data_IF_392622045648
#
_entry.id   IF_392622045648
#
_cell.length_a   1.000
_cell.length_b   1.000
_cell.length_c   1.000
_cell.angle_alpha   90.00
_cell.angle_beta   90.00
_cell.angle_gamma   90.00
#
_symmetry.space_group_name_H-M   'P 1'
#
loop_
_entity.id
_entity.type
_entity.pdbx_description
1 polymer ?
#
# COMPACT_ATOMS: atom_id res chain seq x y z
N UNK A 1 41.29 -6.58 3.26
CA UNK A 1 40.44 -6.48 2.18
C UNK A 1 39.16 -5.89 3.23
N UNK A 2 38.82 -4.72 3.29
CA UNK A 2 37.26 -4.22 4.05
C UNK A 2 36.08 -4.55 2.95
N UNK A 3 35.56 -6.20 2.66
CA UNK A 3 34.64 -5.78 1.81
C UNK A 3 33.49 -5.40 2.06
N UNK A 4 32.96 -4.62 1.50
CA UNK A 4 31.79 -3.94 1.21
C UNK A 4 30.45 -4.72 1.36
N UNK A 5 29.84 -4.47 2.44
CA UNK A 5 28.97 -5.66 3.20
C UNK A 5 27.52 -5.43 2.28
N UNK A 6 27.46 -4.73 1.43
CA UNK A 6 26.27 -3.55 0.48
C UNK A 6 25.33 -4.93 -0.05
N UNK A 7 24.00 -4.53 0.06
CA UNK A 7 23.24 -5.37 -0.63
C UNK A 7 22.45 -4.53 -1.68
N UNK A 8 22.32 -5.10 -2.76
CA UNK A 8 22.44 -4.60 -4.32
C UNK A 8 21.11 -4.49 -4.81
N UNK A 9 19.81 -3.70 -4.56
CA UNK A 9 18.77 -3.61 -4.67
C UNK A 9 18.39 -3.26 -6.19
N UNK A 10 18.68 -3.60 -7.54
CA UNK A 10 18.89 -2.99 -8.48
C UNK A 10 18.58 -1.76 -9.06
N UNK A 11 17.84 -0.83 -8.42
CA UNK A 11 17.85 0.80 -8.58
C UNK A 11 19.44 1.24 -7.42
N UNK A 12 19.23 0.50 -6.12
CA UNK A 12 20.24 1.17 -5.33
C UNK A 12 20.83 0.21 -4.47
N UNK A 13 22.42 0.77 -3.43
CA UNK A 13 22.56 0.32 -2.69
C UNK A 13 22.66 0.22 -1.81
N UNK A 14 22.07 -1.03 -1.02
CA UNK A 14 21.54 -0.69 0.71
C UNK A 14 22.87 -0.96 1.45
N UNK A 15 23.28 0.12 2.93
CA UNK A 15 23.85 -0.37 4.03
C UNK A 15 23.18 -0.94 5.26
N UNK A 16 23.53 -2.64 5.04
CA UNK A 16 22.54 -3.15 6.15
C UNK A 16 23.65 -2.62 7.63
N UNK A 17 24.36 -2.08 7.55
CA UNK A 17 25.59 -1.39 9.01
C UNK A 17 24.63 0.06 9.21
N UNK A 18 24.92 0.89 8.64
CA UNK A 18 24.06 2.24 8.80
C UNK A 18 22.31 1.98 8.43
N UNK A 19 21.76 0.50 8.21
CA UNK A 19 20.39 0.83 7.72
C UNK A 19 19.81 1.75 6.77
N UNK A 20 20.65 2.34 5.92
CA UNK A 20 20.75 3.11 4.41
C UNK A 20 20.70 3.35 3.53
N UNK A 21 19.99 3.61 2.34
CA UNK A 21 20.72 3.41 1.07
C UNK A 21 22.08 4.35 0.88
N UNK A 22 22.51 3.80 0.04
CA UNK A 22 24.19 4.59 -0.19
C UNK A 22 23.90 5.35 -1.19
N UNK A 23 22.86 5.47 -2.17
CA UNK A 23 22.85 6.85 -3.12
C UNK A 23 21.52 7.69 -2.35
N UNK A 24 21.20 8.62 -3.40
CA UNK A 24 20.14 9.56 -2.88
C UNK A 24 19.08 9.10 -3.82
N UNK A 25 17.43 8.95 -3.45
CA UNK A 25 16.59 8.45 -3.75
C UNK A 25 16.24 9.09 -5.16
N UNK A 26 15.99 8.95 -5.85
CA UNK A 26 15.62 9.75 -7.69
C UNK A 26 14.63 10.44 -7.35
N UNK A 27 13.59 10.20 -6.32
CA UNK A 27 12.32 10.76 -5.84
C UNK A 27 12.32 11.54 -5.08
N UNK A 28 13.74 11.67 -4.63
CA UNK A 28 13.62 12.32 -2.79
C UNK A 28 13.27 14.15 -3.25
N UNK A 29 12.97 14.50 -4.06
CA UNK A 29 12.66 15.69 -4.77
C UNK A 29 10.49 16.08 -4.53
N UNK A 30 10.55 14.64 -4.60
CA UNK A 30 9.07 14.47 -3.94
C UNK A 30 8.46 14.46 -2.67
N UNK A 31 9.72 13.90 -1.46
CA UNK A 31 9.41 13.18 -0.24
C UNK A 31 10.16 14.14 0.98
N UNK A 32 9.84 15.71 0.77
CA UNK A 32 10.77 16.72 1.42
C UNK A 32 10.47 16.63 3.06
N UNK A 33 10.02 15.65 3.60
CA UNK A 33 9.75 15.35 4.89
C UNK A 33 10.75 14.01 5.41
N UNK A 34 11.43 13.46 4.41
CA UNK A 34 11.80 11.60 4.40
C UNK A 34 13.57 12.22 4.35
N UNK A 35 14.17 11.40 4.59
CA UNK A 35 15.73 11.91 4.29
C UNK A 35 15.70 10.98 3.10
N UNK A 36 16.36 11.49 1.82
CA UNK A 36 16.52 10.59 0.71
C UNK A 36 17.65 9.31 0.83
N UNK A 37 18.11 9.22 1.95
CA UNK A 37 19.00 7.91 2.45
C UNK A 37 18.25 7.02 3.07
N UNK A 38 16.76 7.37 3.27
CA UNK A 38 16.02 6.52 4.57
C UNK A 38 15.42 5.16 3.18
N UNK A 39 16.65 3.88 3.36
CA UNK A 39 15.58 2.44 3.89
C UNK A 39 14.26 2.53 4.19
N UNK A 40 13.22 1.63 3.82
CA UNK A 40 11.99 1.89 3.99
C UNK A 40 11.28 2.73 5.13
N UNK A 41 11.30 4.30 4.86
CA UNK A 41 10.79 4.97 5.68
C UNK A 41 11.43 4.64 7.30
N UNK A 42 12.61 4.67 7.27
CA UNK A 42 13.07 3.59 8.67
C UNK A 42 12.55 2.94 9.55
N UNK A 43 11.70 2.14 8.86
CA UNK A 43 10.78 0.61 9.27
C UNK A 43 10.88 -0.11 8.83
N UNK A 44 12.61 -1.21 8.65
CA UNK A 44 12.44 -2.26 7.70
C UNK A 44 12.10 -3.28 8.65
N UNK A 45 11.51 -3.18 9.29
CA UNK A 45 11.10 -4.27 10.26
C UNK A 45 9.52 -5.09 9.48
N UNK A 46 8.84 -3.54 9.14
CA UNK A 46 7.34 -3.83 8.24
C UNK A 46 7.70 -4.23 7.18
N UNK A 47 8.57 -3.06 6.07
CA UNK A 47 8.70 -2.70 4.66
C UNK A 47 9.86 -3.07 4.49
N UNK A 48 9.61 -4.31 3.30
CA UNK A 48 10.84 -4.25 2.20
C UNK A 48 10.97 -3.61 1.10
N UNK A 49 11.96 -3.38 0.37
CA UNK A 49 12.13 -2.75 -0.63
C UNK A 49 13.41 -3.49 -1.25
N UNK A 50 12.20 -4.29 -1.92
CA UNK A 50 13.32 -5.35 -3.00
C UNK A 50 13.91 -5.10 -4.25
N UNK A 51 13.29 -3.70 -4.88
CA UNK A 51 14.37 -3.68 -6.00
C UNK A 51 14.54 -1.84 -5.63
N UNK A 52 14.71 -1.03 -4.42
CA UNK A 52 14.33 0.10 -4.36
C UNK A 52 13.55 0.96 -5.19
N UNK A 53 12.53 0.60 -5.62
CA UNK A 53 11.16 1.43 -6.11
C UNK A 53 10.41 1.29 -5.33
N UNK A 54 9.33 0.79 -4.07
CA UNK A 54 8.16 0.58 -3.69
C UNK A 54 7.68 1.81 -3.31
N UNK A 55 6.36 1.95 -3.70
CA UNK A 55 5.64 3.15 -4.00
C UNK A 55 5.70 3.82 -3.00
N UNK A 56 5.88 4.93 -3.55
CA UNK A 56 6.17 6.05 -2.41
C UNK A 56 4.93 6.54 -1.60
N UNK A 57 4.99 7.22 -0.02
CA UNK A 57 4.10 6.67 0.43
C UNK A 57 2.83 8.18 -0.24
N UNK A 58 3.23 8.98 -1.02
CA UNK A 58 2.71 9.93 -1.61
C UNK A 58 1.77 8.73 -3.04
N UNK A 59 2.59 7.91 -3.41
CA UNK A 59 1.65 7.36 -4.51
C UNK A 59 0.90 6.30 -3.74
N UNK A 60 1.45 5.74 -2.83
CA UNK A 60 0.23 4.87 -1.99
C UNK A 60 -1.14 5.34 -1.39
N UNK A 61 -0.81 6.74 -0.84
CA UNK A 61 -1.87 7.73 -0.65
C UNK A 61 -2.64 8.09 -1.68
N UNK A 62 -2.68 8.22 -2.70
CA UNK A 62 -3.13 8.52 -3.95
C UNK A 62 -3.78 7.45 -4.07
N UNK A 63 -3.30 5.89 -4.37
CA UNK A 63 -4.04 5.10 -4.42
C UNK A 63 -5.00 4.66 -3.28
N UNK A 64 -5.32 5.12 -2.44
CA UNK A 64 -5.56 4.66 -0.94
C UNK A 64 -6.82 5.10 -1.27
N UNK A 65 -6.51 6.43 -1.80
CA UNK A 65 -7.79 7.34 -1.82
C UNK A 65 -8.61 7.44 -3.16
N UNK A 66 -8.24 6.94 -4.78
CA UNK A 66 -8.70 6.42 -5.66
C UNK A 66 -9.24 5.08 -5.94
N UNK A 67 -9.19 4.16 -4.70
CA UNK A 67 -9.56 2.79 -4.86
C UNK A 67 -11.39 3.41 -4.20
N UNK A 68 -11.80 4.59 -3.46
CA UNK A 68 -13.00 4.42 -3.53
C UNK A 68 -14.02 4.94 -4.57
N UNK A 69 -13.64 5.45 -5.29
CA UNK A 69 -14.48 5.55 -6.70
C UNK A 69 -13.93 5.54 -8.43
N UNK A 70 -12.50 5.08 -7.98
CA UNK A 70 -11.78 5.11 -9.27
C UNK A 70 -12.44 3.92 -10.10
N UNK A 71 -11.92 4.07 -11.35
CA UNK A 71 -12.62 3.12 -12.93
C UNK A 71 -11.58 2.34 -13.22
N UNK A 72 -11.99 1.10 -13.97
CA UNK A 72 -10.51 0.55 -14.65
C UNK A 72 -9.93 1.12 -15.72
N UNK A 73 -8.94 1.16 -15.93
CA UNK A 73 -8.58 1.80 -17.09
C UNK A 73 -7.74 3.55 -16.70
N UNK A 74 -7.77 3.96 -15.98
CA UNK A 74 -7.70 5.46 -14.92
C UNK A 74 -5.83 5.29 -14.66
N UNK A 75 -5.26 6.34 -15.36
CA UNK A 75 -3.83 6.41 -14.92
C UNK A 75 -3.97 7.53 -13.36
N UNK A 76 -2.90 7.22 -12.94
CA UNK A 76 -1.94 8.01 -11.45
C UNK A 76 -0.87 8.57 -12.12
N UNK A 77 -0.27 9.26 -11.11
CA UNK A 77 0.83 9.69 -11.54
C UNK A 77 2.29 8.68 -11.01
N UNK A 78 2.94 8.81 -11.54
CA UNK A 78 3.92 7.68 -11.32
C UNK A 78 4.05 6.40 -12.01
N UNK A 79 3.01 6.29 -13.17
CA UNK A 79 2.83 4.99 -14.04
C UNK A 79 1.79 4.17 -13.72
N UNK A 80 1.26 4.86 -12.68
CA UNK A 80 0.09 4.08 -12.26
C UNK A 80 -1.42 3.87 -12.90
N UNK A 81 -1.45 2.39 -13.10
CA UNK A 81 -3.03 2.72 -13.34
C UNK A 81 -3.81 1.45 -13.37
N UNK A 82 -5.15 1.69 -12.95
CA UNK A 82 -6.12 1.06 -12.22
C UNK A 82 -6.18 -0.40 -13.11
N UNK A 83 -6.60 -1.44 -12.94
CA UNK A 83 -6.47 -2.82 -13.88
C UNK A 83 -7.47 -3.71 -13.65
N UNK A 84 -8.03 -3.72 -12.39
CA UNK A 84 -9.18 -4.57 -11.86
C UNK A 84 -10.02 -3.40 -10.68
N UNK A 85 -11.14 -3.76 -10.38
CA UNK A 85 -11.51 -3.92 -9.13
C UNK A 85 -12.66 -5.10 -8.90
N UNK A 86 -12.42 -5.10 -7.40
CA UNK A 86 -12.88 -6.18 -6.68
C UNK A 86 -14.41 -5.62 -5.51
N UNK A 87 -15.31 -6.32 -6.32
CA UNK A 87 -16.85 -5.76 -4.98
C UNK A 87 -17.34 -6.94 -4.60
N UNK A 88 -18.35 -7.04 -3.63
CA UNK A 88 -19.01 -8.03 -3.36
C UNK A 88 -20.43 -7.99 -3.45
N UNK A 89 -21.31 -8.84 -3.71
CA UNK A 89 -23.33 -8.43 -4.31
C UNK A 89 -24.04 -8.39 -3.17
N UNK A 90 -23.31 -9.22 -2.17
CA UNK A 90 -23.94 -9.26 -0.85
C UNK A 90 -23.85 -8.54 -0.09
N UNK A 91 -24.39 -7.56 0.02
CA UNK A 91 -24.36 -6.18 1.52
C UNK A 91 -23.22 -5.95 2.18
N UNK A 92 -21.93 -6.38 1.48
CA UNK A 92 -21.00 -5.90 2.19
C UNK A 92 -20.29 -4.83 1.58
N UNK A 93 -19.59 -3.95 2.25
CA UNK A 93 -19.03 -3.02 1.64
C UNK A 93 -17.57 -2.90 1.66
N UNK A 94 -17.30 -3.81 1.07
CA UNK A 94 -15.87 -4.11 0.39
C UNK A 94 -15.59 -3.75 -1.07
N UNK A 95 -14.63 -2.87 -1.14
CA UNK A 95 -14.12 -2.35 -2.60
C UNK A 95 -12.87 -2.79 -2.68
N UNK A 96 -11.82 -3.41 -3.14
CA UNK A 96 -10.87 -3.66 -3.69
C UNK A 96 -10.50 -2.88 -4.86
N UNK A 97 -9.16 -2.82 -5.49
CA UNK A 97 -8.62 -1.95 -6.63
C UNK A 97 -7.21 -2.83 -7.34
N UNK A 98 -7.20 -3.10 -7.99
CA UNK A 98 -5.64 -3.84 -8.52
C UNK A 98 -4.91 -3.27 -9.25
N UNK A 99 -4.02 -2.24 -8.91
CA UNK A 99 -3.30 -1.04 -10.05
C UNK A 99 -1.63 -1.82 -10.28
N UNK A 100 -1.33 -1.48 -11.53
CA UNK A 100 0.11 -1.83 -11.92
C UNK A 100 0.70 -0.71 -12.57
N UNK A 101 1.89 -0.57 -11.91
CA UNK A 101 2.58 0.33 -12.65
C UNK A 101 3.54 -0.06 -13.73
N UNK A 102 3.64 1.19 -14.97
CA UNK A 102 4.18 1.02 -15.99
C UNK A 102 5.54 1.95 -16.03
N UNK A 103 6.51 0.64 -16.54
CA UNK A 103 7.59 1.85 -17.11
C UNK A 103 7.56 2.63 -18.39
N UNK A 104 8.45 3.44 -18.71
CA UNK A 104 8.46 4.34 -20.41
C UNK A 104 8.27 3.03 -21.43
N UNK A 105 8.29 2.07 -21.04
CA UNK A 105 8.55 0.92 -22.25
C UNK A 105 6.98 -0.17 -22.53
N UNK A 106 6.55 -0.11 -21.75
CA UNK A 106 4.92 -0.52 -21.67
C UNK A 106 4.95 -1.59 -20.52
N UNK A 107 6.31 -1.67 -19.97
CA UNK A 107 6.31 -3.13 -19.37
C UNK A 107 5.55 -2.98 -17.70
N UNK A 108 4.85 -3.86 -16.85
CA UNK A 108 4.79 -3.84 -15.92
C UNK A 108 5.77 -4.25 -14.90
N UNK A 109 5.94 -3.08 -13.69
CA UNK A 109 7.08 -3.68 -12.76
C UNK A 109 6.68 -4.06 -11.51
N UNK A 110 5.46 -3.17 -10.86
CA UNK A 110 4.84 -3.93 -9.76
C UNK A 110 3.48 -3.59 -9.75
N UNK A 111 3.04 -4.43 -9.03
CA UNK A 111 1.47 -4.52 -8.28
C UNK A 111 0.93 -3.73 -7.03
N UNK A 112 0.04 -2.77 -6.73
CA UNK A 112 -0.59 -2.81 -5.77
C UNK A 112 -2.35 -2.84 -5.39
N UNK A 113 -2.07 -3.94 -4.69
CA UNK A 113 -3.73 -4.20 -4.38
C UNK A 113 -4.64 -3.25 -3.00
N UNK A 114 -5.09 -2.15 -3.58
CA UNK A 114 -5.34 -0.88 -2.83
C UNK A 114 -7.13 -1.61 -1.75
N UNK A 115 -7.34 -0.93 -0.41
CA UNK A 115 -8.89 -1.39 -0.35
C UNK A 115 -9.12 -0.19 0.50
N UNK A 116 -10.38 -0.11 0.14
CA UNK A 116 -11.40 1.40 0.37
C UNK A 116 -11.79 1.07 2.11
N UNK A 117 -11.67 2.39 2.47
CA UNK A 117 -12.00 2.19 3.82
C UNK A 117 -14.29 2.50 3.79
N UNK A 118 -14.45 2.63 5.40
CA UNK A 118 -15.73 2.94 5.31
C UNK A 118 -16.20 4.15 3.71
N UNK A 119 -17.24 3.83 2.81
CA UNK A 119 -17.83 5.12 2.50
C UNK A 119 -18.20 6.12 3.16
N UNK A 120 -18.28 7.09 3.57
CA UNK A 120 -18.92 8.06 4.13
C UNK A 120 -19.40 8.53 2.78
N UNK A 121 -20.65 8.51 2.84
CA UNK A 121 -21.50 9.83 1.69
C UNK A 121 -21.48 10.57 2.85
N UNK A 122 -21.16 12.03 2.09
CA UNK A 122 -21.01 13.26 2.63
C UNK A 122 -22.36 13.88 3.09
N UNK A 123 -23.19 12.92 3.84
CA UNK A 123 -24.78 13.53 4.28
C UNK A 123 -24.70 14.05 5.57
N UNK A 124 -24.84 15.15 5.75
CA UNK A 124 -24.72 16.14 6.38
C UNK A 124 -25.02 15.55 8.42
N UNK A 125 -25.08 14.84 8.62
CA UNK A 125 -25.23 13.68 10.00
C UNK A 125 -24.00 13.51 10.62
N UNK A 126 -23.45 14.02 11.39
CA UNK A 126 -22.78 13.07 12.93
C UNK A 126 -21.85 12.48 12.31
N UNK A 127 -20.64 13.51 13.28
CA UNK A 127 -19.32 12.94 13.71
C UNK A 127 -18.95 11.61 14.45
N UNK A 128 -20.32 11.63 15.14
CA UNK A 128 -21.01 10.41 15.95
C UNK A 128 -20.86 8.81 15.95
N UNK A 129 -20.68 8.80 14.32
CA UNK A 129 -21.01 7.15 14.06
C UNK A 129 -19.44 6.48 13.32
N UNK A 130 -18.68 7.39 12.95
CA UNK A 130 -17.32 6.94 13.12
C UNK A 130 -16.26 6.47 14.46
N UNK A 131 -16.83 7.01 15.86
CA UNK A 131 -16.47 6.00 16.70
C UNK A 131 -16.82 4.90 17.42
N UNK A 132 -18.33 4.41 16.99
CA UNK A 132 -18.71 3.31 17.45
C UNK A 132 -18.45 2.22 16.13
N UNK A 133 -18.00 2.43 15.00
CA UNK A 133 -17.54 1.47 13.69
C UNK A 133 -16.21 0.86 14.33
N UNK A 134 -15.13 1.51 14.69
CA UNK A 134 -14.44 1.40 15.38
C UNK A 134 -14.60 0.33 16.59
N UNK A 135 -14.86 0.31 17.41
CA UNK A 135 -15.29 -0.99 18.50
C UNK A 135 -15.79 -2.13 17.95
N UNK A 136 -15.68 -2.52 16.47
CA UNK A 136 -15.68 -4.36 16.63
C UNK A 136 -14.56 -4.60 16.62
N UNK A 137 -14.25 -5.69 16.90
CA UNK A 137 -13.17 -6.22 17.50
C UNK A 137 -12.38 -6.35 15.94
N UNK A 138 -11.11 -6.11 15.83
CA UNK A 138 -10.25 -6.37 14.48
C UNK A 138 -10.34 -8.29 14.10
N UNK A 139 -10.59 -8.03 12.93
CA UNK A 139 -10.41 -9.39 12.57
C UNK A 139 -11.73 -10.50 12.43
N UNK A 140 -13.01 -10.00 12.94
CA UNK A 140 -13.78 -10.95 12.21
C UNK A 140 -14.98 -10.50 11.30
N UNK A 141 -14.62 -9.03 10.81
CA UNK A 141 -15.72 -8.25 9.74
C UNK A 141 -15.78 -9.97 8.72
N UNK A 142 -17.01 -9.15 7.92
CA UNK A 142 -16.53 -10.22 6.66
C UNK A 142 -16.29 -9.61 5.38
N UNK A 143 -16.18 -8.56 5.61
CA UNK A 143 -15.18 -7.55 4.36
C UNK A 143 -13.65 -8.02 4.52
N UNK A 144 -13.19 -8.05 5.79
CA UNK A 144 -11.84 -8.34 5.83
C UNK A 144 -11.94 -10.04 5.51
N UNK A 145 -12.43 -10.60 5.77
CA UNK A 145 -11.97 -12.30 5.45
C UNK A 145 -12.38 -12.19 3.90
N UNK A 146 -13.10 -11.52 3.01
CA UNK A 146 -13.33 -11.25 1.67
C UNK A 146 -12.31 -10.40 1.19
N UNK A 147 -11.53 -9.44 2.13
CA UNK A 147 -10.57 -8.91 1.47
C UNK A 147 -8.96 -9.96 1.50
N UNK A 148 -9.21 -10.49 2.79
CA UNK A 148 -7.54 -11.86 2.76
C UNK A 148 -8.05 -12.94 1.54
N UNK A 149 -9.12 -13.14 1.55
CA UNK A 149 -9.37 -14.42 0.21
C UNK A 149 -9.02 -13.31 -1.27
N UNK A 150 -9.40 -12.20 -1.16
CA UNK A 150 -9.02 -11.54 -2.74
C UNK A 150 -7.88 -11.87 -2.73
N UNK A 151 -7.06 -11.23 -1.22
CA UNK A 151 -5.60 -10.89 -1.75
C UNK A 151 -4.83 -12.17 -1.62
N UNK A 152 -5.42 -13.15 -1.41
CA UNK A 152 -4.59 -14.81 -1.28
C UNK A 152 -4.68 -15.23 -2.74
N UNK A 153 -6.08 -14.59 -3.61
CA UNK A 153 -6.10 -15.18 -4.79
C UNK A 153 -4.71 -14.35 -5.87
N UNK A 154 -5.08 -12.96 -5.71
CA UNK A 154 -4.30 -11.80 -6.67
C UNK A 154 -2.73 -12.32 -6.35
N UNK A 155 -2.35 -12.72 -4.51
CA UNK A 155 -0.88 -12.92 -4.87
C UNK A 155 -0.67 -14.38 -5.04
N UNK A 156 -1.14 -15.22 -5.24
CA UNK A 156 -1.40 -16.61 -5.93
C UNK A 156 -0.79 -16.15 -7.41
N UNK A 157 -1.74 -15.48 -8.25
CA UNK A 157 -1.57 -15.22 -9.82
C UNK A 157 -0.56 -13.84 -10.00
N UNK A 158 0.24 -13.60 -8.90
CA UNK A 158 1.10 -12.77 -9.46
C UNK A 158 2.57 -13.79 -9.31
N UNK A 159 2.30 -14.67 -8.81
CA UNK A 159 3.88 -15.57 -8.02
C UNK A 159 4.57 -14.78 -7.47
N UNK A 160 6.00 -14.59 -7.73
CA UNK A 160 6.84 -13.62 -7.34
C UNK A 160 7.17 -12.25 -7.83
N UNK A 161 6.12 -11.35 -8.81
CA UNK A 161 5.77 -10.32 -8.81
C UNK A 161 5.16 -9.46 -7.78
N UNK A 162 6.29 -8.56 -7.79
CA UNK A 162 6.23 -7.56 -6.11
C UNK A 162 4.71 -6.94 -6.11
N UNK A 163 4.29 -6.85 -5.24
CA UNK A 163 3.04 -6.73 -4.89
C UNK A 163 2.80 -6.30 -3.32
N UNK A 164 1.99 -4.92 -3.38
CA UNK A 164 1.74 -4.43 -2.04
C UNK A 164 0.60 -3.97 -1.69
N UNK A 165 0.01 -4.23 -0.05
CA UNK A 165 -0.73 -3.91 -0.52
C UNK A 165 -1.28 -2.14 0.45
N UNK A 166 -2.32 -1.55 0.31
CA UNK A 166 -2.66 0.00 0.54
C UNK A 166 -3.60 -0.35 0.40
N UNK A 167 -4.24 0.46 2.22
CA UNK A 167 -5.64 0.95 2.37
C UNK A 167 -5.57 2.62 3.91
N UNK A 168 -6.76 3.07 3.56
CA UNK A 168 -6.60 4.37 4.70
C UNK A 168 -7.97 3.64 5.13
N UNK A 169 -8.00 3.97 6.83
CA UNK A 169 -8.73 4.02 7.99
C UNK A 169 -9.27 2.09 7.70
N UNK A 170 -10.54 1.62 7.49
CA UNK A 170 -10.44 0.55 7.74
C UNK A 170 -9.98 -0.22 6.88
N UNK A 171 -9.78 0.12 5.71
CA UNK A 171 -9.17 -0.64 4.41
C UNK A 171 -7.89 -0.67 4.57
N UNK A 172 -7.08 0.32 5.26
CA UNK A 172 -6.15 -0.13 6.12
C UNK A 172 -5.92 -0.99 6.81
N UNK A 173 -6.63 -1.58 7.63
CA UNK A 173 -6.81 -2.52 8.55
C UNK A 173 -6.83 -3.94 7.87
N UNK A 174 -7.58 -3.56 6.66
CA UNK A 174 -7.99 -4.78 5.57
C UNK A 174 -6.40 -5.17 4.77
N UNK A 175 -5.81 -3.99 4.04
CA UNK A 175 -4.31 -3.93 3.75
C UNK A 175 -3.43 -5.05 4.99
N UNK A 176 -3.22 -4.22 6.08
CA UNK A 176 -2.23 -4.68 6.86
C UNK A 176 -2.54 -6.64 7.07
N UNK A 177 -4.01 -7.16 7.04
CA UNK A 177 -4.94 -7.98 7.32
C UNK A 177 -4.05 -8.80 6.14
N UNK A 178 -3.97 -8.33 4.61
CA UNK A 178 -3.48 -8.87 3.32
C UNK A 178 -2.34 -9.42 3.30
N UNK A 179 -1.27 -8.56 3.90
CA UNK A 179 -0.11 -8.32 3.96
C UNK A 179 0.39 -9.84 4.99
N UNK A 180 -0.33 -9.60 6.06
CA UNK A 180 -0.28 -11.06 6.97
C UNK A 180 -0.27 -12.12 6.42
N UNK A 181 -1.26 -12.05 5.72
CA UNK A 181 -1.98 -13.63 5.27
C UNK A 181 -1.12 -13.78 4.08
N UNK A 182 -0.52 -13.40 3.18
CA UNK A 182 0.22 -13.19 2.08
C UNK A 182 2.02 -13.51 1.94
N UNK A 183 2.40 -12.99 3.29
CA UNK A 183 3.16 -12.66 3.40
C UNK A 183 4.29 -11.14 2.50
N UNK A 184 3.49 -10.70 2.05
CA UNK A 184 3.53 -9.35 1.40
C UNK A 184 3.68 -7.99 2.33
N UNK A 185 3.88 -7.11 1.51
CA UNK A 185 4.41 -5.49 1.83
C UNK A 185 2.69 -4.99 2.15
N UNK A 186 2.77 -4.22 3.26
CA UNK A 186 1.20 -3.28 2.84
C UNK A 186 2.11 -1.40 3.33
N UNK A 187 1.34 -0.33 2.59
CA UNK A 187 1.44 1.00 3.00
C UNK A 187 -0.21 1.26 4.07
N UNK A 188 -0.04 1.17 4.87
CA UNK A 188 -1.05 1.62 5.58
C UNK A 188 -1.23 3.24 5.85
N UNK A 189 -2.55 4.10 6.00
CA UNK A 189 -3.10 5.31 5.98
C UNK A 189 -4.43 5.89 6.84
N UNK A 190 -3.68 6.06 8.25
CA UNK A 190 -4.62 6.09 9.22
C UNK A 190 -4.61 7.95 9.63
N UNK A 191 -5.42 8.85 9.07
CA UNK A 191 -5.43 9.96 9.58
C UNK A 191 -6.05 10.13 11.32
N UNK A 192 -6.54 8.82 12.16
CA UNK A 192 -6.51 8.64 13.53
C UNK A 192 -4.84 8.57 14.28
N UNK A 193 -4.25 7.76 13.75
CA UNK A 193 -3.14 7.65 14.62
C UNK A 193 -2.39 9.03 14.63
N UNK A 194 -1.87 10.16 13.99
CA UNK A 194 -1.58 11.58 14.37
C UNK A 194 -2.32 12.09 15.36
N UNK A 195 -3.02 11.51 15.85
CA UNK A 195 -3.57 12.97 16.91
C UNK A 195 -3.10 12.34 18.53
N UNK A 196 -2.03 10.85 18.58
CA UNK A 196 -1.81 10.64 19.81
C UNK A 196 -0.15 10.62 19.70
N UNK A 197 0.79 11.48 18.66
CA UNK A 197 1.97 11.95 19.33
C UNK A 197 2.46 12.83 19.33
#
# INVERSE_FOLDING_TARGET
>A
MYGWNMQDHEARWYDPVVGRWHSIDMLAEKMFYVSPYAYCFNNPVKLLDSNGEIPTAKEGAIIAEHVYDGKVGEKLCGGWKMCAVYTQKNNVSFRGGLYARYDKKGNITEYVFATAGTYMERSKRGEKSIIEDFKQPFGCSEDMKVSIATARKISKQLGDKELTFVGHSKGGAEAAGNALATNRNALLYNNTLLILM
#
